data_IF_977339337097
#
_entry.id   IF_977339337097
#
_cell.length_a   1.000
_cell.length_b   1.000
_cell.length_c   1.000
_cell.angle_alpha   90.00
_cell.angle_beta   90.00
_cell.angle_gamma   90.00
#
_symmetry.space_group_name_H-M   'P 1'
#
loop_
_entity.id
_entity.type
_entity.pdbx_description
1 polymer ?
#
# COMPACT_ATOMS: atom_id res chain seq x y z
N UNK A 1 -11.06 4.13 -19.91
CA UNK A 1 -9.99 4.54 -19.51
C UNK A 1 -9.16 3.60 -19.62
N UNK A 2 -7.39 3.73 -19.99
CA UNK A 2 -6.82 3.30 -19.90
C UNK A 2 -6.38 2.20 -18.92
N UNK A 3 -5.99 0.92 -19.28
CA UNK A 3 -5.31 -0.13 -18.64
C UNK A 3 -3.83 0.11 -18.13
N UNK A 4 -3.45 -0.90 -17.00
CA UNK A 4 -2.08 -0.68 -16.59
C UNK A 4 -0.94 -1.04 -17.26
N UNK A 5 -1.56 -1.70 -18.52
CA UNK A 5 -0.59 -2.46 -19.62
C UNK A 5 -0.34 -1.30 -20.81
N UNK A 6 -1.72 -0.61 -20.82
CA UNK A 6 -1.54 0.62 -21.99
C UNK A 6 -0.66 1.51 -20.89
N UNK A 7 -0.60 2.28 -19.95
CA UNK A 7 0.22 2.99 -19.29
C UNK A 7 1.36 2.99 -19.28
N UNK A 8 2.09 1.69 -19.06
CA UNK A 8 3.72 1.24 -18.70
C UNK A 8 4.19 0.76 -20.41
N UNK A 9 3.11 0.63 -21.16
CA UNK A 9 3.20 0.60 -22.26
C UNK A 9 3.76 -0.87 -22.26
N UNK A 10 3.33 -1.88 -22.11
CA UNK A 10 3.79 -3.53 -21.55
C UNK A 10 3.50 -4.30 -22.75
N UNK A 11 3.76 -4.95 -23.15
CA UNK A 11 3.76 -5.92 -24.64
C UNK A 11 2.99 -7.24 -24.18
N UNK A 12 1.93 -7.66 -25.11
CA UNK A 12 1.44 -8.97 -24.51
C UNK A 12 2.55 -10.28 -24.87
N UNK A 13 2.78 -10.93 -23.33
CA UNK A 13 3.23 -12.42 -23.72
C UNK A 13 2.47 -13.12 -24.24
N UNK A 14 2.82 -13.72 -24.90
CA UNK A 14 2.05 -15.36 -25.04
C UNK A 14 2.11 -16.18 -24.32
N UNK A 15 2.82 -16.21 -22.81
CA UNK A 15 3.18 -17.70 -22.18
C UNK A 15 1.70 -17.64 -20.76
N UNK A 16 1.29 -18.29 -21.29
CA UNK A 16 0.11 -18.75 -19.68
C UNK A 16 1.03 -19.08 -18.96
N UNK A 17 0.78 -18.79 -17.97
CA UNK A 17 2.24 -19.01 -16.92
C UNK A 17 0.87 -19.65 -16.02
N UNK A 18 1.18 -20.46 -15.85
CA UNK A 18 0.43 -21.45 -14.14
C UNK A 18 0.38 -20.78 -12.78
N UNK A 19 1.64 -20.35 -12.90
CA UNK A 19 1.93 -19.70 -11.48
C UNK A 19 0.93 -18.38 -10.88
N UNK A 20 0.14 -18.83 -9.69
CA UNK A 20 -0.56 -17.62 -9.17
C UNK A 20 -0.07 -16.10 -9.04
N UNK A 21 1.31 -16.22 -9.11
CA UNK A 21 2.07 -14.63 -9.14
C UNK A 21 1.81 -14.26 -10.54
N UNK A 22 1.65 -14.85 -11.61
CA UNK A 22 1.81 -14.05 -12.98
C UNK A 22 0.39 -14.33 -13.55
N UNK A 23 -0.67 -15.21 -13.14
CA UNK A 23 -1.76 -14.92 -12.82
C UNK A 23 -2.20 -13.67 -12.76
N UNK A 24 -2.07 -13.02 -11.24
CA UNK A 24 -2.55 -11.85 -10.72
C UNK A 24 -1.79 -10.82 -11.37
N UNK A 25 -0.56 -10.66 -11.90
CA UNK A 25 0.16 -9.82 -12.22
C UNK A 25 -0.26 -9.28 -13.96
N UNK A 26 -0.49 -10.63 -14.71
CA UNK A 26 -1.57 -10.21 -15.90
C UNK A 26 -2.72 -9.51 -15.62
N UNK A 27 -3.88 -9.85 -14.60
CA UNK A 27 -5.06 -9.49 -14.08
C UNK A 27 -4.88 -7.79 -14.09
N UNK A 28 -3.38 -7.43 -13.00
CA UNK A 28 -3.36 -6.54 -12.60
C UNK A 28 -3.24 -5.30 -14.02
N UNK A 29 -2.37 -6.23 -14.42
CA UNK A 29 -2.25 -5.45 -16.62
C UNK A 29 -3.66 -5.25 -17.15
N UNK A 30 -4.47 -5.50 -17.34
CA UNK A 30 -5.70 -5.97 -17.69
C UNK A 30 -7.02 -4.38 -17.08
N UNK A 31 -6.14 -4.39 -15.68
CA UNK A 31 -7.02 -3.22 -15.32
C UNK A 31 -7.00 -2.06 -15.66
N UNK A 32 -7.91 -0.77 -14.96
CA UNK A 32 -7.35 0.48 -14.52
C UNK A 32 -6.85 0.91 -13.72
N UNK A 33 -6.77 2.11 -13.48
CA UNK A 33 -6.06 2.47 -11.97
C UNK A 33 -7.00 2.53 -11.12
N UNK A 34 -8.34 2.75 -11.50
CA UNK A 34 -9.98 3.21 -10.46
C UNK A 34 -10.02 1.15 -9.96
N UNK A 35 -9.78 0.28 -10.61
CA UNK A 35 -10.44 -1.04 -10.33
C UNK A 35 -8.83 -1.86 -9.62
N UNK A 36 -8.05 -0.83 -9.61
CA UNK A 36 -7.29 -1.44 -8.05
C UNK A 36 -7.55 -1.48 -7.00
N UNK A 37 -7.73 -3.15 -6.68
CA UNK A 37 -8.18 -2.70 -5.22
C UNK A 37 -6.94 -2.82 -4.02
N UNK A 38 -7.53 -3.07 -2.90
CA UNK A 38 -6.14 -3.24 -1.82
C UNK A 38 -5.52 -4.83 -1.92
N UNK A 39 -6.01 -5.31 -2.76
CA UNK A 39 -5.63 -6.78 -2.45
C UNK A 39 -4.10 -6.38 -3.67
N UNK A 40 -4.59 -5.84 -5.02
CA UNK A 40 -3.61 -5.70 -5.96
C UNK A 40 -2.42 -4.48 -5.21
N UNK A 41 -3.08 -3.62 -4.57
CA UNK A 41 -1.99 -2.74 -3.61
C UNK A 41 -0.80 -3.53 -2.89
N UNK A 42 -1.39 -3.84 -1.73
CA UNK A 42 -0.46 -4.55 -0.98
C UNK A 42 0.73 -5.77 -1.69
N UNK A 43 -0.29 -6.42 -2.71
CA UNK A 43 0.64 -7.04 -3.88
C UNK A 43 1.62 -6.65 -4.43
N UNK A 44 1.27 -5.42 -4.97
CA UNK A 44 2.42 -4.76 -5.99
C UNK A 44 3.62 -3.87 -5.65
N UNK A 45 3.04 -3.42 -4.30
CA UNK A 45 4.34 -2.88 -2.65
C UNK A 45 5.12 -4.38 -2.14
N UNK A 46 4.70 -5.97 -2.04
CA UNK A 46 5.33 -6.50 -1.73
C UNK A 46 6.29 -6.99 -2.56
N UNK A 47 5.75 -6.92 -3.90
CA UNK A 47 6.24 -7.36 -5.09
C UNK A 47 7.63 -6.28 -5.84
N UNK A 48 7.47 -5.21 -5.56
CA UNK A 48 7.66 -4.05 -6.03
C UNK A 48 7.80 -3.35 -7.58
N UNK A 49 6.26 -3.66 -8.19
CA UNK A 49 6.17 -3.84 -9.07
C UNK A 49 5.40 -2.40 -9.56
N UNK A 50 5.48 -1.38 -9.97
CA UNK A 50 4.04 -0.78 -10.36
C UNK A 50 4.23 0.83 -9.41
N UNK A 51 5.45 0.62 -8.44
CA UNK A 51 5.47 1.07 -7.04
C UNK A 51 4.79 2.55 -6.89
N UNK A 52 5.06 3.33 -7.72
CA UNK A 52 5.29 4.75 -7.69
C UNK A 52 3.35 4.63 -7.63
N UNK A 53 2.84 3.97 -8.53
CA UNK A 53 1.33 3.84 -8.84
C UNK A 53 0.70 3.35 -7.25
N UNK A 54 1.03 2.06 -7.09
CA UNK A 54 0.91 1.72 -6.16
C UNK A 54 1.06 2.04 -4.58
N UNK A 55 2.33 2.92 -4.74
CA UNK A 55 1.86 4.53 -3.59
C UNK A 55 0.85 5.55 -3.65
N UNK A 56 0.87 6.19 -4.47
CA UNK A 56 0.18 6.88 -4.93
C UNK A 56 -1.15 6.58 -4.28
N UNK A 57 -1.90 5.34 -4.87
CA UNK A 57 -2.97 4.94 -4.79
C UNK A 57 -3.40 4.42 -3.35
N UNK A 58 -2.28 3.88 -2.11
CA UNK A 58 -1.92 3.29 -1.20
C UNK A 58 -2.18 4.43 -0.18
N UNK A 59 -1.78 5.73 -0.38
CA UNK A 59 -2.09 6.96 -0.01
C UNK A 59 -3.49 7.40 0.11
N UNK A 60 -4.15 7.56 -1.03
CA UNK A 60 -5.89 7.89 -0.93
C UNK A 60 -6.18 7.01 -0.38
N UNK A 61 -5.97 5.49 -0.08
CA UNK A 61 -7.10 4.82 0.75
C UNK A 61 -6.70 5.09 2.19
N UNK A 62 -5.61 5.52 2.33
CA UNK A 62 -4.93 5.55 3.94
C UNK A 62 -5.48 6.88 4.16
N UNK A 63 -5.54 7.57 3.80
CA UNK A 63 -6.43 9.04 4.05
C UNK A 63 -7.90 8.89 4.52
N UNK A 64 -8.44 7.98 4.39
CA UNK A 64 -9.95 7.79 4.20
C UNK A 64 -9.87 6.75 5.67
N UNK A 65 -9.09 5.10 5.45
CA UNK A 65 -8.91 4.51 6.70
C UNK A 65 -7.22 4.19 7.10
N UNK A 66 -6.84 4.34 8.03
CA UNK A 66 -5.55 3.71 8.15
C UNK A 66 -5.17 2.59 8.28
N UNK A 67 -6.63 2.15 8.58
CA UNK A 67 -6.40 0.51 8.75
C UNK A 67 -6.74 -0.71 7.92
N UNK A 68 -6.89 0.34 6.40
CA UNK A 68 -6.83 -0.72 5.43
C UNK A 68 -6.12 -1.53 5.40
N UNK A 69 -6.04 -3.06 4.76
CA UNK A 69 -5.17 -3.85 4.50
C UNK A 69 -5.72 -5.34 3.64
N UNK A 70 -4.65 -5.79 2.93
CA UNK A 70 -5.53 -7.30 2.46
C UNK A 70 -6.01 -8.23 3.20
N UNK A 71 -4.93 -8.75 4.02
CA UNK A 71 -5.06 -10.00 5.05
C UNK A 71 -5.19 -9.32 6.44
N UNK A 72 -5.20 -8.57 6.78
CA UNK A 72 -5.12 -7.81 8.40
C UNK A 72 -5.08 -6.25 8.56
N UNK A 73 -5.90 -5.82 9.44
CA UNK A 73 -5.88 -4.48 9.37
C UNK A 73 -4.59 -3.28 9.95
N UNK A 74 -4.59 -2.54 8.99
CA UNK A 74 -3.24 -1.76 8.62
C UNK A 74 -2.08 -2.08 8.25
N UNK A 75 -2.49 -3.98 7.53
CA UNK A 75 -1.12 -3.86 6.22
C UNK A 75 -0.46 -3.04 5.25
N UNK A 76 -1.59 -2.35 5.10
CA UNK A 76 -1.02 -1.50 3.76
C UNK A 76 0.22 -0.17 4.81
N UNK A 77 -0.40 -0.14 5.51
CA UNK A 77 0.55 0.86 6.19
C UNK A 77 1.89 0.06 6.40
N UNK A 78 2.12 -0.89 6.88
CA UNK A 78 2.91 -2.08 7.42
C UNK A 78 4.11 -2.19 6.17
N UNK A 79 3.54 -2.70 5.41
CA UNK A 79 4.17 -2.59 3.97
C UNK A 79 4.67 -1.27 3.32
N UNK A 80 3.86 0.13 3.48
CA UNK A 80 4.73 1.63 3.27
C UNK A 80 5.62 1.85 4.36
N UNK A 81 5.60 1.21 5.14
CA UNK A 81 6.86 1.44 6.23
C UNK A 81 8.11 0.51 5.67
N UNK A 82 7.81 -0.68 4.88
CA UNK A 82 9.22 -1.16 4.53
C UNK A 82 9.80 -0.93 3.18
N UNK A 83 8.78 0.24 2.59
CA UNK A 83 9.56 0.71 1.03
C UNK A 83 10.32 1.55 0.94
N UNK A 84 11.62 1.39 0.63
CA UNK A 84 12.60 2.75 0.78
C UNK A 84 12.44 4.22 0.23
N UNK A 85 13.44 4.35 1.41
CA UNK A 85 12.93 6.40 1.15
C UNK A 85 13.04 6.74 0.15
N UNK A 86 13.69 6.48 -1.34
CA UNK A 86 13.80 6.67 -2.63
C UNK A 86 12.50 6.96 -3.34
N UNK A 87 11.70 5.85 -3.22
CA UNK A 87 10.55 5.88 -3.77
C UNK A 87 9.20 6.62 -3.00
N UNK A 88 9.59 6.75 -1.94
CA UNK A 88 8.48 7.89 -0.65
C UNK A 88 8.66 9.11 -0.88
N UNK A 89 9.75 9.15 -2.05
CA UNK A 89 10.66 11.01 -2.01
C UNK A 89 8.82 11.71 -2.76
N UNK A 90 8.63 12.93 -1.91
CA UNK A 90 7.35 13.25 -2.59
C UNK A 90 6.08 13.15 -1.58
N UNK A 91 6.47 12.34 -1.21
CA UNK A 91 4.68 11.58 -0.35
C UNK A 91 4.68 12.15 1.15
N UNK A 92 6.10 12.49 1.96
CA UNK A 92 6.20 13.25 3.15
C UNK A 92 5.29 13.46 3.84
N UNK A 93 5.28 14.94 3.13
CA UNK A 93 3.41 15.60 3.38
C UNK A 93 3.05 14.56 3.94
N UNK A 94 2.09 13.67 3.15
CA UNK A 94 0.74 13.39 2.85
C UNK A 94 0.91 11.83 3.90
N UNK A 95 2.60 11.15 4.05
CA UNK A 95 2.20 10.09 5.21
C UNK A 95 2.52 11.08 6.21
N UNK A 96 2.81 11.52 6.63
CA UNK A 96 2.79 12.61 7.89
C UNK A 96 1.06 13.14 8.50
N UNK A 97 0.35 13.38 7.28
CA UNK A 97 -1.26 13.68 7.81
C UNK A 97 -1.66 12.45 7.82
N UNK A 98 -1.91 11.09 7.30
CA UNK A 98 -2.34 9.89 7.60
C UNK A 98 -1.92 9.28 8.95
N UNK A 99 -0.31 9.47 9.33
CA UNK A 99 0.26 8.83 10.20
C UNK A 99 -0.06 9.49 11.81
N UNK A 100 -0.33 10.66 11.35
CA UNK A 100 -0.97 11.37 12.74
C UNK A 100 -2.17 11.35 13.04
N UNK A 101 -3.36 11.28 11.53
CA UNK A 101 -4.72 11.03 11.71
C UNK A 101 -4.62 9.36 12.56
N UNK A 102 -3.62 8.37 12.21
CA UNK A 102 -3.81 6.71 12.44
C UNK A 102 -3.31 6.89 13.99
N UNK A 103 -2.43 8.02 14.78
CA UNK A 103 -2.30 8.65 15.82
C UNK A 103 -3.16 8.53 16.61
N UNK A 104 -4.27 9.88 16.03
CA UNK A 104 -4.98 10.29 17.20
C UNK A 104 -6.25 9.64 16.96
N UNK A 105 -6.42 9.08 15.79
CA UNK A 105 -8.15 8.93 15.76
C UNK A 105 -8.42 7.17 15.50
N UNK A 106 -7.35 6.27 15.84
CA UNK A 106 -7.69 4.84 15.72
C UNK A 106 -7.75 4.46 17.10
N UNK A 107 -8.83 3.95 17.72
CA UNK A 107 -8.81 3.33 19.24
C UNK A 107 -8.80 2.24 19.18
N UNK A 108 -8.12 1.52 20.41
CA UNK A 108 -8.17 -0.02 20.41
C UNK A 108 -9.16 -0.68 20.41
N UNK A 109 -10.74 -0.33 20.66
CA UNK A 109 -12.14 -0.80 19.92
C UNK A 109 -11.93 -1.62 18.43
N UNK A 110 -11.01 -1.24 17.47
CA UNK A 110 -10.64 -1.39 16.36
C UNK A 110 -10.30 -2.81 16.59
N UNK A 111 -9.31 -3.58 17.63
CA UNK A 111 -8.41 -4.65 17.75
C UNK A 111 -8.80 -5.61 18.66
N UNK A 112 -8.19 -6.94 18.28
CA UNK A 112 -9.05 -7.73 19.10
C UNK A 112 -8.50 -8.24 20.87
N UNK A 113 -7.54 -7.37 20.92
CA UNK A 113 -6.95 -7.19 21.89
C UNK A 113 -5.74 -5.78 21.89
N UNK A 114 -5.23 -6.08 23.54
CA UNK A 114 -4.16 -4.81 23.80
C UNK A 114 -2.56 -4.28 22.93
N UNK A 115 -2.45 -6.23 22.68
CA UNK A 115 -1.32 -6.32 21.77
C UNK A 115 -1.17 -5.67 20.65
N UNK A 116 -1.54 -6.21 20.06
CA UNK A 116 -1.95 -5.94 18.36
C UNK A 116 -2.41 -4.45 18.01
N UNK A 117 -3.18 -3.70 18.88
CA UNK A 117 -2.94 -2.22 19.44
C UNK A 117 -1.48 -1.57 19.38
N UNK A 118 -1.14 -1.66 20.85
CA UNK A 118 0.39 -1.23 20.74
C UNK A 118 1.10 -2.00 19.84
N UNK A 119 1.16 -3.05 18.99
CA UNK A 119 1.62 -3.57 18.12
C UNK A 119 1.76 -2.58 16.87
N UNK A 120 0.27 -1.58 16.93
CA UNK A 120 -0.11 -0.79 15.58
C UNK A 120 0.39 0.23 15.88
N UNK A 121 0.40 1.15 17.18
CA UNK A 121 0.74 2.08 17.64
C UNK A 121 2.49 2.61 17.42
N UNK A 122 3.20 1.20 17.93
CA UNK A 122 4.33 1.41 17.61
C UNK A 122 5.17 1.80 16.19
N UNK A 123 4.39 0.85 15.51
CA UNK A 123 4.22 0.71 14.22
C UNK A 123 4.10 2.22 13.36
N UNK A 124 3.46 3.24 14.20
CA UNK A 124 3.00 4.28 13.41
C UNK A 124 3.80 5.14 14.00
N UNK A 125 4.83 5.14 14.90
CA UNK A 125 5.28 6.26 15.47
C UNK A 125 6.72 6.02 14.74
N UNK A 126 7.43 4.48 15.01
CA UNK A 126 8.23 3.85 14.26
C UNK A 126 8.26 4.77 12.57
N UNK A 127 6.81 4.79 12.23
CA UNK A 127 7.03 5.81 10.62
C UNK A 127 7.05 6.88 10.57
N UNK A 128 6.36 7.70 11.62
CA UNK A 128 6.31 8.97 11.91
C UNK A 128 8.19 9.12 12.14
N UNK A 129 8.64 8.46 12.95
CA UNK A 129 10.52 8.62 13.10
C UNK A 129 10.98 8.61 11.70
N UNK A 130 10.73 7.67 10.96
CA UNK A 130 11.25 7.28 9.89
C UNK A 130 11.11 8.03 9.06
N UNK A 131 10.07 8.78 8.57
CA UNK A 131 9.59 10.03 7.76
C UNK A 131 9.97 11.35 8.01
N UNK A 132 10.24 11.37 9.10
CA UNK A 132 10.95 12.41 10.11
C UNK A 132 12.32 12.76 9.68
N UNK A 133 12.92 11.80 9.13
CA UNK A 133 14.43 11.71 9.23
C UNK A 133 14.71 11.28 7.89
N UNK A 134 13.58 12.04 6.72
CA UNK A 134 13.75 12.06 5.42
C UNK A 134 14.43 12.96 4.86
#
# INVERSE_FOLDING_TARGET
MKTIREIYQISESKSQSNYALDIWYNDVLNKSVSELGIVDLCRMIKQNVFIELAISKALELLKLNPLEGDVYDGQLLELLFKVDKDKIRGYEESLKEILMNAKENVDIDNFMCKEEYDEFKDLVEKFLTKVNSY
#
